data_IF_186112779635
#
_entry.id   IF_186112779635
#
_cell.length_a   1.000
_cell.length_b   1.000
_cell.length_c   1.000
_cell.angle_alpha   90.00
_cell.angle_beta   90.00
_cell.angle_gamma   90.00
#
_symmetry.space_group_name_H-M   'P 1'
#
loop_
_entity.id
_entity.type
_entity.pdbx_description
1 polymer ?
#
# COMPACT_ATOMS: atom_id res chain seq x y z
N UNK A 1 -4.96 -13.06 22.40
CA UNK A 1 -4.50 -13.26 20.98
C UNK A 1 -3.58 -12.62 20.99
N UNK A 2 -2.37 -13.50 20.46
CA UNK A 2 -0.92 -13.22 20.15
C UNK A 2 -1.46 -12.60 18.63
N UNK A 3 -0.68 -10.73 17.87
CA UNK A 3 -1.38 -10.69 16.89
C UNK A 3 -1.07 -11.62 16.28
N UNK A 4 -2.34 -11.82 14.72
CA UNK A 4 -2.14 -12.76 13.61
C UNK A 4 -1.24 -11.88 12.81
N UNK A 5 -0.76 -13.07 12.43
CA UNK A 5 0.26 -12.66 11.04
C UNK A 5 0.14 -12.02 9.96
N UNK A 6 -1.47 -12.18 9.56
CA UNK A 6 -1.89 -11.09 8.47
C UNK A 6 -1.47 -9.68 8.99
N UNK A 7 -1.74 -9.39 10.39
CA UNK A 7 -1.86 -7.65 10.42
C UNK A 7 -0.42 -7.57 10.86
N UNK A 8 0.42 -8.33 11.71
CA UNK A 8 2.10 -8.21 11.53
C UNK A 8 3.11 -7.48 10.06
N UNK A 9 2.71 -8.45 9.45
CA UNK A 9 3.11 -8.00 8.18
C UNK A 9 2.48 -6.75 7.37
N UNK A 10 0.45 -6.65 7.90
CA UNK A 10 0.55 -5.19 7.21
C UNK A 10 0.91 -4.37 8.01
N UNK A 11 1.23 -3.98 9.00
CA UNK A 11 2.00 -3.14 10.07
C UNK A 11 3.50 -3.09 9.70
N UNK A 12 4.15 -3.89 9.45
CA UNK A 12 5.48 -3.96 8.62
C UNK A 12 5.57 -3.74 7.54
N UNK A 13 4.84 -3.69 6.03
CA UNK A 13 4.64 -3.10 4.97
C UNK A 13 3.82 -1.98 5.40
N UNK A 14 3.00 -1.44 6.02
CA UNK A 14 3.00 -0.06 6.12
C UNK A 14 3.97 0.84 6.48
N UNK A 15 4.75 0.99 8.01
CA UNK A 15 5.42 1.28 8.28
C UNK A 15 6.51 1.36 6.97
N UNK A 16 6.66 0.57 6.29
CA UNK A 16 8.13 0.40 5.08
C UNK A 16 7.19 1.48 4.15
N UNK A 17 5.92 1.69 3.70
CA UNK A 17 5.51 2.30 2.45
C UNK A 17 5.70 4.09 3.10
N UNK A 18 5.08 4.08 4.85
CA UNK A 18 5.26 5.81 5.20
C UNK A 18 7.27 5.93 4.92
N UNK A 19 7.84 5.13 5.33
CA UNK A 19 9.29 5.37 5.60
C UNK A 19 10.02 5.61 4.38
N UNK A 20 9.44 4.78 2.98
CA UNK A 20 9.79 4.65 1.88
C UNK A 20 9.21 6.34 1.11
N UNK A 21 8.10 6.84 1.56
CA UNK A 21 7.35 8.10 1.17
C UNK A 21 7.85 9.56 1.80
N UNK A 22 8.36 9.24 2.81
CA UNK A 22 9.62 10.37 3.39
C UNK A 22 10.28 10.15 3.14
N UNK A 23 11.38 9.25 2.73
CA UNK A 23 12.85 9.15 1.93
C UNK A 23 12.61 9.84 0.93
N UNK A 24 11.26 9.75 0.16
CA UNK A 24 11.37 9.79 -1.34
C UNK A 24 11.16 11.34 -1.42
N UNK A 25 9.99 11.68 -0.74
CA UNK A 25 9.79 13.38 -0.25
C UNK A 25 11.24 14.17 0.15
N UNK A 26 11.77 13.49 0.70
CA UNK A 26 13.13 14.70 0.89
C UNK A 26 14.03 14.54 -0.44
N UNK A 27 14.04 13.30 -1.51
CA UNK A 27 14.71 13.23 -2.43
C UNK A 27 14.44 14.13 -3.85
N UNK A 28 13.45 14.30 -3.73
CA UNK A 28 12.45 14.81 -4.86
C UNK A 28 12.64 16.55 -5.13
N UNK A 29 12.34 17.03 -6.54
CA UNK A 29 11.88 18.48 -6.29
C UNK A 29 11.04 18.91 -5.89
N UNK A 30 10.41 20.03 -5.01
CA UNK A 30 9.69 20.50 -5.11
C UNK A 30 8.93 21.13 -6.37
N UNK A 31 7.27 20.91 -6.51
CA UNK A 31 6.35 20.93 -7.35
C UNK A 31 6.59 19.44 -8.52
N UNK A 32 7.14 18.40 -7.50
CA UNK A 32 7.35 17.39 -9.26
C UNK A 32 5.70 16.91 -9.08
N UNK A 33 5.10 16.52 -10.42
CA UNK A 33 4.39 14.94 -10.37
C UNK A 33 5.21 14.02 -10.40
N UNK A 34 4.48 12.94 -9.96
CA UNK A 34 4.93 11.32 -10.01
C UNK A 34 3.86 10.58 -10.45
N UNK A 35 4.47 9.59 -10.99
CA UNK A 35 3.51 8.47 -12.12
C UNK A 35 2.72 7.93 -10.30
N UNK A 36 1.10 7.52 -10.89
CA UNK A 36 0.25 6.78 -9.78
C UNK A 36 -0.76 5.75 -10.59
N UNK A 37 -0.43 5.70 -12.29
CA UNK A 37 -0.85 4.94 -12.62
C UNK A 37 0.24 4.15 -13.88
N UNK A 38 -0.12 2.99 -14.28
CA UNK A 38 1.61 2.60 -14.97
C UNK A 38 0.25 1.58 -15.64
N UNK A 39 0.73 1.25 -17.05
CA UNK A 39 0.54 0.00 -18.43
C UNK A 39 0.79 -1.00 -17.86
N UNK A 40 0.41 -2.18 -18.47
CA UNK A 40 0.72 -3.27 -18.05
C UNK A 40 2.38 -3.85 -18.41
N UNK A 41 2.60 -3.28 -19.33
CA UNK A 41 4.16 -3.09 -19.56
C UNK A 41 5.40 -2.44 -18.86
N UNK A 42 4.31 -1.50 -17.74
CA UNK A 42 5.34 -0.70 -16.91
C UNK A 42 5.83 0.59 -16.84
N UNK A 43 4.81 1.05 -18.27
CA UNK A 43 4.84 2.60 -18.62
C UNK A 43 4.12 3.60 -17.84
N UNK A 44 4.66 4.32 -17.14
CA UNK A 44 3.98 5.65 -16.87
C UNK A 44 2.52 6.52 -17.32
N UNK A 45 1.66 6.49 -17.46
CA UNK A 45 0.24 6.98 -18.23
C UNK A 45 -0.61 7.90 -17.25
N UNK A 46 -0.43 8.05 -16.13
CA UNK A 46 -0.71 9.12 -15.05
C UNK A 46 0.10 9.91 -14.39
N UNK A 47 -0.38 11.03 -13.75
CA UNK A 47 0.67 11.78 -13.09
C UNK A 47 -0.07 12.22 -11.89
N UNK A 48 0.19 12.37 -10.85
CA UNK A 48 0.00 13.31 -9.63
C UNK A 48 0.97 14.26 -8.79
N UNK A 49 0.53 15.36 -8.34
CA UNK A 49 1.53 16.34 -7.44
C UNK A 49 1.66 15.14 -5.99
N UNK A 50 3.40 15.54 -5.70
CA UNK A 50 3.93 14.15 -5.03
C UNK A 50 3.12 13.91 -3.70
N UNK A 51 2.81 14.92 -2.78
CA UNK A 51 1.94 15.03 -1.71
C UNK A 51 0.79 13.81 -1.82
N UNK A 52 -0.39 13.78 -3.13
CA UNK A 52 -1.02 12.82 -3.21
C UNK A 52 -0.35 11.24 -3.69
N UNK A 53 0.52 11.31 -4.48
CA UNK A 53 0.86 9.62 -4.95
C UNK A 53 1.55 9.19 -4.05
N UNK A 54 2.64 9.64 -3.16
CA UNK A 54 3.38 9.22 -1.90
C UNK A 54 2.73 8.70 -0.88
N UNK A 55 1.11 9.02 -0.90
CA UNK A 55 0.34 9.15 0.50
C UNK A 55 -0.96 8.33 -0.16
N UNK A 56 -1.53 7.68 -0.99
CA UNK A 56 -2.42 7.89 -1.28
C UNK A 56 -2.47 5.91 -1.23
N UNK A 57 -1.34 5.40 -1.62
CA UNK A 57 -1.63 3.63 -1.44
C UNK A 57 -1.23 3.64 0.10
N UNK A 58 -0.28 4.32 0.75
CA UNK A 58 -0.91 4.30 2.32
C UNK A 58 -1.77 4.54 3.47
N UNK A 59 -2.27 5.24 2.86
CA UNK A 59 -3.39 5.47 2.96
C UNK A 59 -4.45 4.24 3.10
N UNK A 60 -4.73 3.93 1.85
CA UNK A 60 -5.70 2.84 1.52
C UNK A 60 -5.49 1.39 2.23
N UNK A 61 -3.60 0.89 2.33
CA UNK A 61 -2.91 -0.01 3.00
C UNK A 61 -3.81 -0.07 4.33
N UNK A 62 -3.67 1.52 5.19
CA UNK A 62 -3.91 1.49 6.32
C UNK A 62 -5.51 1.31 6.41
N UNK A 63 -6.15 1.70 5.54
CA UNK A 63 -8.02 1.27 5.63
C UNK A 63 -7.92 -0.08 5.07
N UNK A 64 -7.26 -0.28 4.75
CA UNK A 64 -7.16 -1.83 4.32
C UNK A 64 -7.29 -2.66 5.36
N UNK A 65 -5.77 -2.69 6.02
CA UNK A 65 -5.60 -3.13 7.15
C UNK A 65 -6.65 -3.31 8.54
N UNK A 66 -6.85 -1.58 8.23
CA UNK A 66 -8.12 -1.62 9.57
C UNK A 66 -9.59 -2.63 9.38
N UNK A 67 -10.16 -2.36 7.86
CA UNK A 67 -11.05 -3.62 7.83
C UNK A 67 -10.99 -5.01 8.23
N UNK A 68 -9.89 -5.26 7.29
CA UNK A 68 -9.40 -7.06 7.40
C UNK A 68 -9.23 -7.58 9.33
N UNK A 69 -8.80 -6.58 10.08
CA UNK A 69 -8.70 -6.40 11.22
C UNK A 69 -9.73 -6.90 12.07
N UNK A 70 -10.54 -6.12 11.36
CA UNK A 70 -12.32 -5.60 12.07
C UNK A 70 -13.63 -6.45 12.27
N UNK A 71 -13.40 -6.50 10.50
CA UNK A 71 -14.21 -7.12 9.71
C UNK A 71 -14.72 -8.69 10.04
N UNK A 72 -14.27 -9.39 10.72
CA UNK A 72 -14.37 -10.99 11.16
C UNK A 72 -14.79 -11.17 12.39
N UNK A 73 -15.36 -9.68 13.35
CA UNK A 73 -15.97 -9.38 14.46
C UNK A 73 -17.15 -9.12 14.34
N UNK A 74 -17.73 -8.80 12.93
CA UNK A 74 -18.88 -7.81 12.38
C UNK A 74 -19.13 -8.93 11.31
N UNK A 75 -18.62 -9.64 10.85
CA UNK A 75 -19.27 -10.60 9.37
C UNK A 75 -19.13 -11.71 10.12
N UNK A 76 -20.04 -12.95 10.09
CA UNK A 76 -20.22 -14.34 10.50
C UNK A 76 -19.48 -14.85 9.22
N UNK A 77 -19.57 -14.48 8.15
CA UNK A 77 -19.09 -14.92 6.67
C UNK A 77 -17.50 -14.90 6.66
N UNK A 78 -17.00 -13.92 7.02
CA UNK A 78 -15.50 -13.83 7.23
C UNK A 78 -15.08 -14.81 8.38
N UNK A 79 -15.72 -14.71 9.17
CA UNK A 79 -15.44 -15.80 10.52
C UNK A 79 -15.47 -17.15 9.88
N UNK A 80 -16.14 -17.93 8.98
CA UNK A 80 -16.66 -19.55 8.47
C UNK A 80 -15.41 -19.48 7.57
N UNK A 81 -15.09 -18.56 7.04
CA UNK A 81 -13.61 -19.32 6.18
C UNK A 81 -12.09 -18.20 6.52
N UNK A 82 -11.40 -18.37 7.41
CA UNK A 82 -10.52 -18.17 7.84
C UNK A 82 -9.39 -18.07 7.17
N UNK A 83 -9.27 -19.09 6.35
CA UNK A 83 -7.92 -19.24 5.17
C UNK A 83 -8.46 -18.39 4.23
N UNK A 84 -9.35 -18.51 3.42
CA UNK A 84 -9.76 -17.92 2.13
C UNK A 84 -9.88 -16.49 2.95
N UNK A 85 -9.94 -15.54 3.88
CA UNK A 85 -9.93 -14.70 4.37
C UNK A 85 -8.76 -13.87 4.73
N UNK A 86 -7.99 -14.79 5.24
CA UNK A 86 -6.66 -14.14 5.08
C UNK A 86 -5.64 -14.07 4.23
N UNK A 87 -5.66 -15.40 3.27
CA UNK A 87 -5.22 -15.17 2.02
C UNK A 87 -5.59 -13.91 0.70
N UNK A 88 -6.57 -13.69 0.81
CA UNK A 88 -7.11 -12.35 0.35
C UNK A 88 -6.36 -10.86 1.00
N UNK A 89 -6.80 -10.91 2.75
CA UNK A 89 -5.74 -9.74 3.28
C UNK A 89 -4.49 -9.83 2.77
N UNK A 90 -3.75 -10.79 2.67
CA UNK A 90 -2.69 -10.98 2.70
C UNK A 90 -2.14 -10.48 1.11
N UNK A 91 -2.79 -10.90 0.06
CA UNK A 91 -3.05 -10.75 -1.10
C UNK A 91 -3.36 -8.74 -1.47
N UNK A 92 -4.28 -8.79 -1.01
CA UNK A 92 -4.87 -7.33 -1.18
C UNK A 92 -3.23 -6.02 -0.63
N UNK A 93 -2.57 -6.49 0.45
CA UNK A 93 -1.71 -6.07 1.24
C UNK A 93 -0.65 -5.92 -0.04
N UNK A 94 -0.39 -7.09 -0.30
CA UNK A 94 0.92 -7.26 -0.69
C UNK A 94 1.10 -6.54 -2.09
N UNK A 95 0.10 -6.50 -2.77
CA UNK A 95 -0.64 -5.57 -4.09
C UNK A 95 -0.58 -4.24 -3.99
N UNK A 96 -0.69 -3.78 -2.53
CA UNK A 96 -1.27 -2.42 -2.67
C UNK A 96 0.50 -1.68 -2.16
N UNK A 97 1.52 -2.62 -1.68
CA UNK A 97 2.71 -2.70 -1.28
C UNK A 97 3.59 -2.50 -2.92
N UNK A 98 3.16 -3.29 -3.50
CA UNK A 98 4.09 -3.63 -4.77
C UNK A 98 3.50 -2.35 -5.62
N UNK A 99 2.36 -1.07 -5.38
CA UNK A 99 2.35 -0.60 -6.13
C UNK A 99 2.86 0.37 -5.50
N UNK A 100 2.64 0.97 -4.49
CA UNK A 100 3.41 1.78 -3.75
C UNK A 100 4.88 1.88 -3.92
N UNK A 101 5.72 0.76 -3.71
CA UNK A 101 7.06 0.63 -4.35
C UNK A 101 7.37 0.97 -5.78
N UNK A 102 6.22 0.77 -7.10
CA UNK A 102 6.15 1.25 -8.42
C UNK A 102 6.46 2.63 -8.13
N UNK A 103 5.40 3.46 -7.17
CA UNK A 103 5.27 4.92 -7.57
C UNK A 103 6.92 5.40 -6.53
N UNK A 104 6.97 4.89 -5.24
CA UNK A 104 8.63 5.06 -4.75
C UNK A 104 10.13 4.97 -6.13
N UNK A 105 10.29 3.75 -6.48
CA UNK A 105 10.97 3.33 -7.55
C UNK A 105 11.09 4.21 -8.86
N UNK A 106 9.95 4.40 -9.47
CA UNK A 106 10.17 5.78 -10.56
C UNK A 106 10.19 7.03 -9.94
N UNK A 107 9.66 7.35 -8.94
CA UNK A 107 10.35 8.58 -8.16
C UNK A 107 11.88 8.82 -8.28
N UNK A 108 12.30 7.66 -7.94
CA UNK A 108 13.80 7.77 -7.48
C UNK A 108 14.59 6.81 -8.18
N UNK A 109 14.46 6.70 -9.83
CA UNK A 109 15.12 6.05 -10.99
C UNK A 109 15.54 7.65 -11.67
N UNK A 110 14.87 8.81 -10.83
CA UNK A 110 15.67 9.79 -12.01
C UNK A 110 14.13 10.27 -12.80
N UNK A 111 13.32 11.26 -13.12
CA UNK A 111 12.88 11.54 -14.22
C UNK A 111 13.74 11.40 -15.73
#
# INVERSE_FOLDING_TARGET
>A
MKATPPLTLSLALLATMIAASLATWFMIMPGTELAVHFGLDGTPDRYAPAPFALSIIPAAALLSTVIFALAPRFDRKAAAKPVLYTALWLFVIVVLAGGHALIVGHALSGN
#
